data_IF_976679971131
#
_entry.id   IF_976679971131
#
_cell.length_a   1.000
_cell.length_b   1.000
_cell.length_c   1.000
_cell.angle_alpha   90.00
_cell.angle_beta   90.00
_cell.angle_gamma   90.00
#
_symmetry.space_group_name_H-M   'P 1'
#
loop_
_entity.id
_entity.type
_entity.pdbx_description
1 polymer ?
#
# COMPACT_ATOMS: atom_id res chain seq x y z
N UNK A 1 19.20 15.12 11.39
CA UNK A 1 18.66 14.43 10.33
C UNK A 1 17.14 14.74 10.73
N UNK A 2 16.33 15.39 9.94
CA UNK A 2 14.70 15.48 10.16
C UNK A 2 14.09 14.36 9.95
N UNK A 3 13.82 13.80 11.21
CA UNK A 3 12.76 12.58 10.90
C UNK A 3 12.03 12.75 9.92
N UNK A 4 11.65 11.61 8.49
CA UNK A 4 10.85 11.71 7.94
C UNK A 4 9.67 10.87 8.14
N UNK A 5 8.50 12.61 8.70
CA UNK A 5 7.69 11.67 9.28
C UNK A 5 6.39 11.19 8.11
N UNK A 6 6.21 10.15 8.22
CA UNK A 6 5.48 9.61 7.25
C UNK A 6 4.20 9.67 7.77
N UNK A 7 3.04 10.43 7.46
CA UNK A 7 1.45 10.31 7.72
C UNK A 7 1.07 9.21 6.32
N UNK A 8 1.74 9.07 5.43
CA UNK A 8 1.62 8.74 3.64
C UNK A 8 1.17 7.74 3.38
N UNK A 9 1.66 6.61 4.03
CA UNK A 9 1.73 5.30 3.00
C UNK A 9 0.69 4.74 2.16
N UNK A 10 -0.60 4.91 2.12
CA UNK A 10 -1.42 4.70 0.63
C UNK A 10 -1.04 5.83 -0.68
N UNK A 11 -0.64 7.07 -0.30
CA UNK A 11 -0.46 7.85 -1.39
C UNK A 11 0.97 7.72 -2.39
N UNK A 12 1.87 6.94 -1.84
CA UNK A 12 2.76 6.59 -1.96
C UNK A 12 2.85 5.38 -3.19
N UNK A 13 1.36 4.59 -3.46
CA UNK A 13 0.90 3.59 -3.99
C UNK A 13 1.00 4.58 -5.58
N UNK A 14 0.15 5.40 -5.41
CA UNK A 14 0.40 6.45 -6.94
C UNK A 14 1.80 6.44 -7.57
N UNK A 15 2.71 6.62 -6.96
CA UNK A 15 4.00 6.54 -7.76
C UNK A 15 4.36 5.24 -8.44
N UNK A 16 3.72 3.92 -7.75
CA UNK A 16 3.55 3.04 -8.95
C UNK A 16 2.88 2.87 -9.98
N UNK A 17 1.74 3.84 -10.66
CA UNK A 17 1.52 4.12 -11.67
C UNK A 17 2.53 4.81 -12.69
N UNK A 18 3.34 5.33 -11.91
CA UNK A 18 4.30 6.32 -12.92
C UNK A 18 5.58 5.58 -13.00
N UNK A 19 5.60 4.52 -12.67
CA UNK A 19 7.06 3.64 -12.64
C UNK A 19 7.46 3.13 -14.10
N UNK A 20 6.80 2.93 -14.61
CA UNK A 20 6.95 2.17 -16.55
C UNK A 20 7.27 3.52 -17.24
N UNK A 21 6.10 4.55 -16.99
CA UNK A 21 5.95 5.84 -18.00
C UNK A 21 5.62 6.78 -17.13
N UNK A 22 5.85 8.44 -17.88
CA UNK A 22 5.11 9.58 -17.35
C UNK A 22 4.05 9.25 -17.83
N UNK A 23 2.57 9.55 -17.17
CA UNK A 23 0.95 9.81 -17.04
C UNK A 23 0.62 10.93 -16.89
N UNK A 24 -0.85 10.91 -17.62
CA UNK A 24 -1.49 11.88 -17.22
C UNK A 24 -2.07 11.57 -16.24
N UNK A 25 -2.36 12.38 -15.00
CA UNK A 25 -3.26 12.58 -13.92
C UNK A 25 -4.38 11.57 -14.15
N UNK A 26 -5.15 11.88 -15.63
CA UNK A 26 -6.67 11.32 -15.50
C UNK A 26 -6.42 9.38 -16.05
N UNK A 27 -5.39 9.08 -17.10
CA UNK A 27 -4.96 7.75 -16.73
C UNK A 27 -4.66 6.99 -15.46
N UNK A 28 -4.30 7.85 -14.79
CA UNK A 28 -4.27 6.80 -13.03
C UNK A 28 -5.55 6.86 -12.73
N UNK A 29 -6.09 7.63 -12.92
CA UNK A 29 -7.73 7.90 -11.88
C UNK A 29 -8.41 6.71 -13.09
N UNK A 30 -8.80 6.72 -14.01
CA UNK A 30 -9.14 5.65 -15.15
C UNK A 30 -8.84 4.12 -14.69
N UNK A 31 -7.37 4.19 -14.25
CA UNK A 31 -6.67 2.86 -13.42
C UNK A 31 -7.13 2.54 -12.36
N UNK A 32 -7.16 3.45 -11.67
CA UNK A 32 -7.81 3.47 -10.16
C UNK A 32 -9.55 3.38 -9.82
N UNK A 33 -10.09 3.41 -11.32
CA UNK A 33 -11.82 3.33 -11.59
C UNK A 33 -12.21 1.77 -11.95
N UNK A 34 -11.23 1.30 -12.38
CA UNK A 34 -11.44 -0.12 -13.07
C UNK A 34 -11.69 -0.99 -11.79
N UNK A 35 -12.33 -2.09 -12.35
CA UNK A 35 -12.92 -3.49 -11.44
C UNK A 35 -12.01 -3.95 -11.51
N UNK A 36 -10.71 -4.07 -11.79
CA UNK A 36 -9.50 -5.28 -11.35
C UNK A 36 -8.49 -4.44 -11.22
N UNK A 37 -7.46 -5.10 -10.64
CA UNK A 37 -5.75 -4.96 -9.90
C UNK A 37 -6.28 -3.84 -9.15
N UNK A 38 -5.65 -2.56 -8.85
CA UNK A 38 -5.41 -1.59 -7.64
C UNK A 38 -7.27 -1.14 -7.63
N UNK A 39 -7.45 -0.81 -8.40
CA UNK A 39 -9.21 -0.71 -8.77
C UNK A 39 -10.19 -1.04 -7.56
N UNK A 40 -9.68 -2.58 -7.04
CA UNK A 40 -10.51 -3.15 -6.06
C UNK A 40 -10.64 -3.24 -5.08
N UNK A 41 -9.78 -2.29 -4.88
CA UNK A 41 -8.89 -1.99 -3.13
C UNK A 41 -9.07 -0.41 -2.95
N UNK A 42 -8.73 0.50 -3.93
CA UNK A 42 -9.10 1.82 -3.51
C UNK A 42 -9.20 2.65 -4.72
N UNK A 43 -10.13 3.54 -4.26
CA UNK A 43 -11.09 3.79 -5.27
C UNK A 43 -10.97 5.92 -4.85
N UNK A 44 -10.51 6.49 -5.41
CA UNK A 44 -10.80 7.78 -5.32
C UNK A 44 -11.24 8.70 -6.38
N UNK A 45 -11.93 9.50 -5.61
CA UNK A 45 -12.76 10.88 -6.62
C UNK A 45 -11.40 11.36 -7.21
N UNK A 46 -11.74 11.56 -8.73
CA UNK A 46 -10.61 12.45 -9.54
C UNK A 46 -10.33 13.81 -8.93
N UNK A 47 -10.98 14.60 -8.16
CA UNK A 47 -10.26 15.76 -7.30
C UNK A 47 -9.72 15.06 -6.46
N UNK A 48 -9.80 14.21 -5.18
CA UNK A 48 -8.31 13.55 -4.55
C UNK A 48 -7.24 13.24 -4.84
N UNK A 49 -7.33 12.14 -6.02
CA UNK A 49 -6.28 11.89 -6.86
C UNK A 49 -5.67 13.52 -7.43
N UNK A 50 -5.66 14.26 -7.54
CA UNK A 50 -5.45 15.02 -8.01
C UNK A 50 -4.42 16.25 -7.25
N UNK A 51 -5.43 16.25 -5.97
CA UNK A 51 -4.90 17.09 -4.55
C UNK A 51 -3.48 16.16 -3.73
N UNK A 52 -3.77 14.78 -4.47
CA UNK A 52 -2.39 13.73 -3.76
C UNK A 52 -1.55 13.38 -4.58
N UNK A 53 -1.36 13.49 -6.15
CA UNK A 53 -0.42 13.97 -7.19
C UNK A 53 -0.08 15.53 -6.83
N UNK A 54 -0.43 16.27 -6.35
CA UNK A 54 -0.07 17.24 -6.14
C UNK A 54 0.90 17.63 -4.95
N UNK A 55 0.31 17.34 -3.73
CA UNK A 55 1.16 17.38 -2.74
C UNK A 55 2.44 16.00 -3.22
N UNK A 56 2.58 15.13 -3.50
CA UNK A 56 3.69 14.17 -4.32
C UNK A 56 4.59 15.31 -4.56
N UNK A 57 4.26 16.07 -5.87
CA UNK A 57 5.01 16.93 -6.65
C UNK A 57 5.42 18.24 -5.56
N UNK A 58 4.81 18.78 -4.61
CA UNK A 58 5.15 19.62 -4.19
C UNK A 58 6.23 18.71 -2.73
N UNK A 59 6.17 17.67 -2.19
CA UNK A 59 7.28 16.94 -2.05
C UNK A 59 8.41 16.34 -2.35
N UNK A 60 8.64 16.61 -3.77
CA UNK A 60 9.23 16.48 -4.53
C UNK A 60 10.12 15.14 -5.01
N UNK A 61 8.34 14.16 -4.92
CA UNK A 61 8.50 12.43 -5.63
C UNK A 61 8.21 12.49 -7.12
N UNK A 62 7.81 13.64 -7.56
CA UNK A 62 6.88 13.50 -8.95
C UNK A 62 7.40 15.09 -9.58
N UNK A 63 7.49 15.21 -10.86
CA UNK A 63 7.79 16.44 -11.27
C UNK A 63 6.32 16.70 -12.37
N UNK A 64 6.32 17.62 -13.20
CA UNK A 64 5.02 18.03 -13.88
C UNK A 64 5.35 18.42 -15.13
N UNK A 65 4.98 18.22 -16.04
CA UNK A 65 5.11 18.94 -17.48
C UNK A 65 3.94 19.14 -18.22
N UNK A 66 3.66 20.42 -18.41
CA UNK A 66 2.41 20.71 -18.91
C UNK A 66 2.63 20.51 -20.62
N UNK A 67 1.75 19.55 -21.31
CA UNK A 67 1.62 19.48 -22.70
C UNK A 67 0.17 20.01 -23.31
N UNK A 68 0.82 21.24 -24.17
CA UNK A 68 -0.07 21.44 -25.21
C UNK A 68 -0.66 20.85 -26.13
N UNK A 69 -1.66 20.63 -26.67
CA UNK A 69 -2.21 20.08 -27.74
C UNK A 69 -3.26 20.98 -28.47
N UNK A 70 -3.39 20.91 -29.74
CA UNK A 70 -3.86 21.71 -30.74
C UNK A 70 -5.52 21.60 -30.25
N UNK A 71 -6.21 22.39 -30.03
CA UNK A 71 -7.74 22.50 -30.05
C UNK A 71 -8.37 21.44 -28.04
N UNK A 72 -7.65 21.53 -27.55
CA UNK A 72 -7.61 20.55 -26.27
C UNK A 72 -7.09 21.50 -25.15
N UNK A 73 -7.54 21.41 -23.89
CA UNK A 73 -7.14 21.86 -22.86
C UNK A 73 -5.43 21.14 -22.41
N UNK A 74 -4.88 22.05 -22.09
CA UNK A 74 -3.68 21.50 -21.97
C UNK A 74 -3.80 20.05 -20.77
N UNK A 75 -2.57 18.97 -20.48
CA UNK A 75 -2.68 17.82 -20.35
C UNK A 75 -1.58 18.19 -18.93
N UNK A 76 -1.70 17.98 -17.79
CA UNK A 76 -0.69 17.99 -17.16
C UNK A 76 0.00 16.17 -17.05
N UNK A 77 1.13 15.91 -17.22
CA UNK A 77 2.36 14.84 -17.49
C UNK A 77 2.81 14.87 -16.02
N UNK A 78 2.85 13.57 -15.21
CA UNK A 78 3.03 13.38 -13.87
C UNK A 78 4.73 12.18 -14.50
N UNK A 79 5.99 13.06 -13.81
CA UNK A 79 7.08 11.70 -13.98
C UNK A 79 7.72 11.60 -12.85
N UNK A 80 7.93 10.66 -12.38
CA UNK A 80 8.81 10.20 -11.09
C UNK A 80 10.00 10.63 -10.90
N UNK A 81 10.31 11.31 -9.82
CA UNK A 81 11.93 12.24 -9.80
C UNK A 81 12.42 10.66 -8.95
N UNK A 82 13.98 10.81 -9.06
CA UNK A 82 14.63 9.92 -8.37
C UNK A 82 14.22 9.62 -6.65
N UNK A 83 13.74 10.75 -6.12
CA UNK A 83 13.46 10.62 -4.52
C UNK A 83 12.22 9.72 -4.68
N UNK A 84 11.06 10.08 -5.53
CA UNK A 84 9.81 9.35 -5.78
C UNK A 84 10.35 7.78 -6.27
N UNK A 85 11.43 7.40 -6.88
CA UNK A 85 11.76 5.89 -7.25
C UNK A 85 12.27 5.42 -6.29
N UNK A 86 13.12 5.97 -5.33
CA UNK A 86 13.40 5.08 -3.89
C UNK A 86 12.25 5.33 -2.28
N UNK A 87 11.70 6.19 -2.69
CA UNK A 87 10.65 6.73 -1.44
C UNK A 87 9.78 5.21 -1.98
N UNK A 88 9.09 4.53 -3.30
CA UNK A 88 8.39 3.67 -3.71
C UNK A 88 8.98 2.31 -3.84
N UNK A 89 10.32 2.10 -4.13
CA UNK A 89 10.97 0.69 -3.69
C UNK A 89 11.20 0.68 -2.22
N UNK A 90 11.51 1.72 -1.46
CA UNK A 90 11.48 1.74 -0.42
C UNK A 90 10.16 1.09 0.73
N UNK A 91 8.95 1.52 0.33
CA UNK A 91 7.58 1.91 0.87
C UNK A 91 6.96 0.13 0.26
N UNK A 92 7.24 -0.57 -0.98
CA UNK A 92 6.77 -1.36 -1.99
C UNK A 92 7.33 -3.22 -0.75
N UNK A 93 8.41 -2.78 -0.37
CA UNK A 93 9.32 -4.27 0.18
C UNK A 93 9.27 -4.09 1.72
N UNK A 94 8.48 -3.17 2.24
CA UNK A 94 8.15 -3.14 3.47
C UNK A 94 7.37 -3.31 4.80
N UNK A 95 7.35 -4.24 5.05
CA UNK A 95 5.88 -4.62 5.91
C UNK A 95 4.82 -3.54 6.38
N UNK A 96 4.18 -3.92 6.24
CA UNK A 96 2.44 -2.46 6.80
C UNK A 96 2.93 -2.80 8.82
N UNK A 97 2.70 -1.63 9.04
CA UNK A 97 3.10 -1.58 10.57
C UNK A 97 2.01 -1.86 11.45
N UNK A 98 0.85 -1.68 11.01
CA UNK A 98 -0.30 -1.55 11.54
C UNK A 98 -1.46 -2.75 11.08
N UNK A 99 -2.08 -3.64 11.95
CA UNK A 99 -3.09 -4.65 11.25
C UNK A 99 -4.46 -3.43 10.72
N UNK A 100 -4.57 -2.65 11.24
CA UNK A 100 -5.93 -2.01 10.51
C UNK A 100 -5.44 -1.38 9.54
N UNK A 101 -4.47 -1.30 8.96
CA UNK A 101 -4.04 -0.67 7.71
C UNK A 101 -3.88 -1.94 6.42
N UNK A 102 -3.73 -3.27 6.90
CA UNK A 102 -3.65 -3.88 5.89
C UNK A 102 -4.38 -3.83 4.61
N UNK A 103 -5.36 -3.93 4.92
CA UNK A 103 -6.92 -4.36 3.67
C UNK A 103 -6.77 -2.89 2.99
N UNK A 104 -6.05 -1.90 3.03
CA UNK A 104 -5.50 -0.72 1.90
C UNK A 104 -3.98 -0.74 1.44
N UNK A 105 -3.37 -0.73 2.61
CA UNK A 105 -2.08 -0.57 2.22
C UNK A 105 -1.35 -1.96 2.28
N UNK A 106 -1.26 -2.78 2.32
CA UNK A 106 -0.62 -4.43 2.24
C UNK A 106 -1.41 -4.69 0.76
N UNK A 107 -2.60 -4.22 0.36
CA UNK A 107 -3.27 -5.21 -0.73
C UNK A 107 -2.38 -4.34 -1.95
N UNK A 108 -2.27 -2.99 -1.66
CA UNK A 108 -1.63 -1.87 -2.68
C UNK A 108 -0.19 -2.37 -2.90
N UNK A 109 0.90 -2.61 -2.01
CA UNK A 109 1.94 -3.14 -1.83
C UNK A 109 2.28 -4.47 -3.19
N UNK A 110 0.81 -5.45 -2.47
CA UNK A 110 0.96 -6.84 -2.91
C UNK A 110 0.76 -6.86 -4.85
N UNK A 111 -0.09 -5.80 -4.94
CA UNK A 111 -0.49 -5.87 -6.49
C UNK A 111 0.83 -5.13 -7.54
N UNK A 112 1.42 -3.84 -6.63
CA UNK A 112 3.25 -3.56 -7.05
C UNK A 112 3.89 -4.56 -6.86
N UNK A 113 4.20 -5.67 -5.47
CA UNK A 113 5.41 -6.01 -5.58
C UNK A 113 5.20 -7.26 -6.82
N UNK A 114 3.70 -7.66 -7.17
CA UNK A 114 3.82 -8.46 -7.95
C UNK A 114 3.78 -8.15 -9.80
N UNK A 115 3.55 -6.77 -9.84
CA UNK A 115 4.65 -6.36 -10.90
C UNK A 115 6.36 -5.85 -11.06
N UNK A 116 6.82 -5.53 -10.17
CA UNK A 116 8.19 -5.71 -10.00
C UNK A 116 8.59 -7.51 -9.99
N UNK A 117 7.80 -7.98 -9.64
CA UNK A 117 8.81 -9.42 -9.82
C UNK A 117 7.84 -10.28 -8.45
N UNK A 118 7.43 -11.82 -8.89
CA UNK A 118 7.62 -12.42 -7.88
C UNK A 118 8.18 -13.15 -7.11
N UNK A 119 9.51 -12.59 -6.78
CA UNK A 119 10.64 -12.36 -5.65
C UNK A 119 10.61 -11.46 -4.51
N UNK A 120 9.64 -10.86 -5.55
CA UNK A 120 9.62 -9.52 -4.36
C UNK A 120 8.21 -9.18 -3.71
N UNK A 121 7.07 -10.06 -4.22
CA UNK A 121 6.05 -10.26 -4.00
C UNK A 121 6.16 -11.11 -2.50
N UNK A 122 6.56 -12.74 -2.41
CA UNK A 122 7.17 -13.52 -1.86
C UNK A 122 7.92 -12.88 -0.19
N UNK A 123 9.15 -12.09 -0.60
CA UNK A 123 9.71 -11.50 0.26
C UNK A 123 8.89 -10.26 1.28
N UNK A 124 7.92 -9.81 0.31
CA UNK A 124 6.78 -8.88 1.08
C UNK A 124 5.91 -9.65 1.81
N UNK A 125 5.43 -11.04 1.21
CA UNK A 125 4.47 -11.41 1.78
C UNK A 125 5.26 -12.18 3.50
N UNK A 126 6.45 -12.79 3.47
CA UNK A 126 7.22 -13.02 4.51
C UNK A 126 7.78 -12.44 5.41
N UNK A 127 8.18 -11.32 5.01
CA UNK A 127 8.39 -10.07 5.86
C UNK A 127 7.34 -9.61 6.54
N UNK A 128 6.00 -9.52 6.33
CA UNK A 128 4.65 -8.98 6.53
C UNK A 128 4.10 -10.37 7.14
N UNK A 129 3.93 -11.56 7.31
CA UNK A 129 4.06 -12.78 8.12
C UNK A 129 4.87 -12.35 9.97
N UNK A 130 6.00 -12.56 9.23
CA UNK A 130 6.79 -12.08 10.57
C UNK A 130 6.06 -11.44 11.81
N UNK A 131 5.77 -10.02 10.53
CA UNK A 131 5.05 -8.68 11.97
C UNK A 131 3.95 -8.91 12.41
N UNK A 132 2.75 -9.59 11.68
CA UNK A 132 2.20 -10.19 12.08
C UNK A 132 2.04 -11.35 13.23
N UNK A 133 3.23 -12.32 13.18
CA UNK A 133 3.17 -13.09 14.28
C UNK A 133 3.85 -12.49 15.34
N UNK A 134 4.31 -11.42 15.50
CA UNK A 134 5.36 -10.58 16.46
C UNK A 134 3.63 -9.82 17.45
N UNK A 135 2.74 -9.86 16.34
CA UNK A 135 1.67 -9.13 16.95
C UNK A 135 0.57 -9.55 17.77
N UNK A 136 0.50 -10.99 17.03
CA UNK A 136 -0.03 -12.01 17.85
C UNK A 136 0.22 -12.15 19.00
N UNK A 137 1.83 -12.53 19.10
CA UNK A 137 2.10 -13.00 20.58
C UNK A 137 2.33 -11.93 21.77
N UNK A 138 2.12 -10.77 21.32
CA UNK A 138 1.88 -9.62 21.75
C UNK A 138 0.39 -9.41 22.37
N UNK A 139 -0.28 -9.56 21.55
CA UNK A 139 -1.81 -9.71 21.83
C UNK A 139 -2.49 -10.73 22.75
N UNK A 140 -1.85 -12.16 22.54
CA UNK A 140 -1.69 -13.07 23.58
C UNK A 140 -1.45 -12.49 24.97
N UNK A 141 -0.21 -12.07 24.92
CA UNK A 141 0.21 -11.61 26.75
C UNK A 141 -0.25 -10.85 27.06
N UNK A 142 -0.89 -9.51 26.40
CA UNK A 142 -1.80 -8.68 26.90
C UNK A 142 -2.72 -9.17 27.06
N UNK A 143 -3.58 -10.43 26.82
CA UNK A 143 -5.00 -10.75 26.83
C UNK A 143 -4.83 -11.93 27.98
N UNK A 144 -3.64 -12.43 28.52
CA UNK A 144 -3.59 -13.31 29.51
C UNK A 144 -3.69 -12.43 31.28
N UNK A 145 -2.98 -11.54 30.97
CA UNK A 145 -3.20 -10.62 32.10
C UNK A 145 -4.49 -9.69 32.26
N UNK A 146 -5.78 -9.76 31.83
CA UNK A 146 -6.37 -9.01 31.91
C UNK A 146 -8.01 -9.64 31.93
N UNK A 147 -8.18 -10.70 31.68
CA UNK A 147 -9.05 -12.26 31.66
C UNK A 147 -10.17 -11.85 32.50
N UNK A 148 -9.67 -11.83 33.79
CA UNK A 148 -10.34 -11.73 35.30
C UNK A 148 -10.95 -10.23 35.59
N UNK A 149 -9.96 -9.33 35.45
CA UNK A 149 -9.91 -7.78 35.75
C UNK A 149 -10.64 -6.45 34.90
N UNK A 150 -10.62 -7.22 33.92
CA UNK A 150 -10.79 -5.95 33.00
C UNK A 150 -11.47 -7.00 31.50
N UNK A 151 -12.57 -7.68 31.75
CA UNK A 151 -13.12 -8.25 30.69
C UNK A 151 -13.89 -7.45 29.32
N UNK A 152 -14.02 -6.23 29.34
CA UNK A 152 -14.03 -6.00 28.58
C UNK A 152 -12.88 -5.10 27.38
N UNK A 153 -11.34 -4.76 27.93
CA UNK A 153 -10.30 -4.42 27.35
C UNK A 153 -10.17 -6.20 26.91
N UNK A 154 -10.01 -7.11 27.66
CA UNK A 154 -10.04 -8.51 27.16
C UNK A 154 -10.90 -9.01 25.94
N UNK A 155 -12.04 -8.92 26.10
CA UNK A 155 -12.46 -8.75 24.39
C UNK A 155 -12.16 -8.28 23.19
N UNK A 156 -11.38 -6.92 23.81
CA UNK A 156 -10.90 -5.67 22.25
C UNK A 156 -9.76 -6.90 22.14
N UNK A 157 -9.06 -7.47 23.03
CA UNK A 157 -7.52 -8.45 22.53
C UNK A 157 -8.07 -9.55 21.92
N UNK A 158 -8.94 -9.90 22.06
CA UNK A 158 -9.62 -11.49 21.64
C UNK A 158 -10.33 -11.15 20.10
N UNK A 159 -10.84 -10.24 20.03
CA UNK A 159 -10.66 -9.65 18.72
C UNK A 159 -9.88 -9.09 18.07
N UNK A 160 -8.58 -8.58 17.94
CA UNK A 160 -7.97 -8.38 17.42
C UNK A 160 -7.12 -9.88 17.35
N UNK A 161 -6.79 -11.02 17.91
CA UNK A 161 -6.05 -12.06 18.10
C UNK A 161 -6.85 -12.65 16.25
N UNK A 162 -8.15 -12.76 16.78
CA UNK A 162 -9.14 -12.98 15.46
C UNK A 162 -8.56 -12.76 14.07
N UNK A 163 -8.50 -11.16 13.90
CA UNK A 163 -8.14 -10.34 12.91
C UNK A 163 -6.80 -10.84 12.37
N UNK A 164 -6.19 -11.19 13.64
CA UNK A 164 -4.67 -11.50 12.92
C UNK A 164 -4.61 -12.86 12.24
N UNK A 165 -4.77 -13.74 13.25
CA UNK A 165 -5.27 -15.57 12.61
C UNK A 165 -5.66 -15.72 11.64
N UNK A 166 -6.92 -14.69 11.58
CA UNK A 166 -7.11 -14.25 9.76
C UNK A 166 -6.28 -13.89 8.77
N UNK A 167 -5.73 -13.23 9.20
CA UNK A 167 -4.89 -12.46 8.20
C UNK A 167 -3.68 -13.47 7.79
N UNK A 168 -3.00 -14.24 8.80
CA UNK A 168 -2.03 -15.05 8.57
C UNK A 168 -2.69 -16.13 8.01
N UNK A 169 -4.04 -16.87 8.23
CA UNK A 169 -4.43 -17.59 7.48
C UNK A 169 -4.31 -17.53 5.43
N UNK A 170 -4.67 -15.77 5.17
CA UNK A 170 -4.81 -15.40 4.35
C UNK A 170 -3.72 -15.43 3.79
N UNK A 171 -2.07 -14.63 4.36
CA UNK A 171 -1.16 -14.63 3.89
C UNK A 171 -0.43 -15.92 2.84
N UNK A 172 -0.52 -16.80 3.93
CA UNK A 172 -0.19 -18.26 3.78
C UNK A 172 -0.73 -18.94 2.25
N UNK A 173 -2.38 -18.28 1.88
CA UNK A 173 -2.76 -18.53 0.35
C UNK A 173 -2.21 -17.72 -0.18
N UNK A 174 -1.48 -16.56 -0.16
CA UNK A 174 -1.24 -15.69 -0.97
C UNK A 174 0.04 -16.31 -1.64
N UNK A 175 0.96 -17.03 -0.81
CA UNK A 175 2.21 -17.80 -0.74
C UNK A 175 1.63 -18.88 -2.02
N UNK A 176 1.14 -19.57 -1.71
CA UNK A 176 0.34 -21.01 -2.57
C UNK A 176 0.16 -21.03 -3.51
N UNK A 177 -0.84 -18.87 -3.71
CA UNK A 177 -1.20 -18.89 -5.03
C UNK A 177 -0.12 -18.27 -6.24
N UNK A 178 0.69 -17.44 -5.24
CA UNK A 178 1.20 -16.51 -6.12
C UNK A 178 2.33 -17.39 -6.98
N UNK A 179 3.58 -17.72 -6.78
CA UNK A 179 4.08 -18.79 -7.42
C UNK A 179 3.69 -19.67 -8.55
N UNK A 180 2.15 -20.03 -8.63
CA UNK A 180 1.90 -20.46 -9.39
C UNK A 180 1.22 -19.98 -11.03
N UNK A 181 1.24 -18.50 -10.68
CA UNK A 181 0.60 -17.32 -11.63
C UNK A 181 1.32 -17.04 -12.59
N UNK A 182 2.82 -17.35 -12.05
CA UNK A 182 4.57 -16.81 -12.95
C UNK A 182 4.73 -17.62 -14.18
N UNK A 183 4.06 -18.48 -14.38
CA UNK A 183 4.21 -18.66 -16.04
C UNK A 183 3.07 -18.74 -17.00
#
# INVERSE_FOLDING_TARGET
>A
MPRVTLPLSTEIALLGFLRRQPMHGYEIHQQLSDTTGLGLVWHLKQSQLYALLAKLEREGYVTTTIEYQDARPPRKIFELTEAGREAFQDWVQRPVPQGRKLRLEFLAKLYFAQLEGPEVALQLIDRQRAACRNWLDRQHEEAETLRQDHPYDWLVHKFRIGQLEATLAWLDTCQEILPAVAH
#
